data_IF_776942623452
#
_entry.id   IF_776942623452
#
_cell.length_a   1.000
_cell.length_b   1.000
_cell.length_c   1.000
_cell.angle_alpha   90.00
_cell.angle_beta   90.00
_cell.angle_gamma   90.00
#
_symmetry.space_group_name_H-M   'P 1'
#
loop_
_entity.id
_entity.type
_entity.pdbx_description
1 polymer ?
#
# COMPACT_ATOMS: atom_id res chain seq x y z
N UNK A 1 -1.57 6.87 4.97
CA UNK A 1 -2.80 6.45 6.37
C UNK A 1 -2.73 7.51 6.97
N UNK A 2 -3.83 8.05 8.04
CA UNK A 2 -4.35 8.78 8.90
C UNK A 2 -4.67 7.93 10.11
N UNK A 3 -4.18 8.32 11.20
CA UNK A 3 -4.09 7.95 12.44
C UNK A 3 -5.61 8.33 12.94
N UNK A 4 -5.90 6.95 13.24
CA UNK A 4 -7.68 6.85 13.95
C UNK A 4 -7.94 5.75 14.80
N UNK A 5 -8.44 6.17 15.91
CA UNK A 5 -8.64 5.23 17.20
C UNK A 5 -9.36 3.86 16.91
N UNK A 6 -8.99 3.07 17.00
CA UNK A 6 -9.46 1.79 17.56
C UNK A 6 -9.97 0.89 15.66
N UNK A 7 -8.96 1.43 14.39
CA UNK A 7 -8.72 1.09 13.48
C UNK A 7 -7.28 0.35 13.35
N UNK A 8 -7.67 -0.43 12.21
CA UNK A 8 -6.68 -1.60 11.84
C UNK A 8 -6.50 -1.43 10.34
N UNK A 9 -5.09 -1.55 9.88
CA UNK A 9 -5.13 -1.79 8.18
C UNK A 9 -4.34 -3.14 8.09
N UNK A 10 -4.56 -4.19 7.06
CA UNK A 10 -4.07 -5.02 6.90
C UNK A 10 -2.31 -4.84 6.00
N UNK A 11 -0.98 -5.55 6.42
CA UNK A 11 -0.49 -5.04 5.56
C UNK A 11 1.00 -6.39 5.99
N UNK A 12 2.16 -5.75 5.40
CA UNK A 12 3.36 -6.66 5.64
C UNK A 12 4.34 -6.00 6.39
N UNK A 13 4.98 -6.40 7.27
CA UNK A 13 5.93 -5.83 8.11
C UNK A 13 7.49 -7.00 7.20
N UNK A 14 8.06 -5.75 6.79
CA UNK A 14 9.56 -6.20 6.28
C UNK A 14 11.08 -5.56 6.82
N UNK A 15 11.63 -6.83 7.19
CA UNK A 15 12.69 -6.97 8.63
C UNK A 15 13.98 -6.63 6.84
N UNK A 16 15.03 -6.04 7.62
CA UNK A 16 16.13 -5.61 6.85
C UNK A 16 16.82 -5.15 7.85
N UNK A 17 18.50 -4.68 7.53
CA UNK A 17 19.41 -4.57 8.40
C UNK A 17 19.62 -2.89 8.22
N UNK A 18 19.52 -2.17 9.64
CA UNK A 18 19.64 -1.02 10.06
C UNK A 18 20.10 0.22 9.02
N UNK A 19 21.48 -0.48 8.67
CA UNK A 19 22.14 0.16 7.71
C UNK A 19 21.42 0.51 6.01
N UNK A 20 19.90 -0.22 5.88
CA UNK A 20 19.40 0.53 4.87
C UNK A 20 18.49 1.12 5.14
N UNK A 21 17.97 1.45 6.36
CA UNK A 21 16.92 2.90 6.59
C UNK A 21 17.24 3.80 6.38
N UNK A 22 18.14 4.59 5.85
CA UNK A 22 18.38 5.81 5.11
C UNK A 22 18.56 5.74 3.66
N UNK A 23 18.40 4.30 2.92
CA UNK A 23 17.98 4.36 1.66
C UNK A 23 16.40 4.09 1.38
N UNK A 24 15.76 3.81 2.42
CA UNK A 24 14.27 3.96 2.20
C UNK A 24 13.96 5.01 2.86
N UNK A 25 14.20 5.91 3.41
CA UNK A 25 14.10 7.14 4.07
C UNK A 25 14.46 8.48 2.81
N UNK A 26 15.15 8.00 1.22
CA UNK A 26 15.48 8.98 0.69
C UNK A 26 14.42 8.27 -0.41
N UNK A 27 13.61 7.12 -0.50
CA UNK A 27 12.81 6.66 -1.19
C UNK A 27 11.40 7.02 -0.91
N UNK A 28 11.29 7.36 0.49
CA UNK A 28 10.24 7.70 0.99
C UNK A 28 10.48 9.25 1.66
N UNK A 29 11.14 9.88 0.84
CA UNK A 29 10.87 11.72 1.36
C UNK A 29 10.37 12.58 1.26
N UNK A 30 8.50 12.01 0.90
CA UNK A 30 7.59 12.74 1.05
C UNK A 30 6.54 12.30 2.27
N UNK A 31 7.13 11.22 2.77
CA UNK A 31 6.88 10.45 4.19
C UNK A 31 7.73 11.14 5.58
N UNK A 32 7.03 10.54 6.33
CA UNK A 32 8.01 10.86 7.63
C UNK A 32 7.78 9.79 8.40
N UNK A 33 8.76 8.82 9.00
CA UNK A 33 9.56 7.90 9.30
C UNK A 33 8.78 8.44 10.57
N UNK A 34 7.95 7.23 11.47
CA UNK A 34 7.34 6.99 12.48
C UNK A 34 7.52 5.69 13.51
N UNK A 35 8.24 5.95 14.70
CA UNK A 35 8.46 4.95 15.44
C UNK A 35 7.46 3.75 15.54
N UNK A 36 7.31 2.37 15.73
CA UNK A 36 5.58 1.89 15.96
C UNK A 36 5.98 1.05 17.53
N UNK A 37 5.25 1.04 18.12
CA UNK A 37 5.30 -0.13 19.55
C UNK A 37 5.17 -1.45 18.59
N UNK A 38 5.80 -2.66 19.28
CA UNK A 38 5.44 -4.12 18.59
C UNK A 38 3.90 -4.36 19.19
N UNK A 39 3.28 -3.32 20.68
CA UNK A 39 2.22 -4.00 20.77
C UNK A 39 1.16 -3.31 20.22
N UNK A 40 1.35 -2.77 18.98
CA UNK A 40 0.54 -1.60 18.38
C UNK A 40 0.50 -2.95 16.78
N UNK A 41 0.68 -4.21 16.42
CA UNK A 41 1.14 -5.14 15.99
C UNK A 41 0.47 -6.25 15.99
N UNK A 42 -0.72 -7.03 15.08
CA UNK A 42 -0.93 -8.08 15.01
C UNK A 42 -0.39 -8.95 14.08
N UNK A 43 0.48 -9.80 14.25
CA UNK A 43 1.59 -10.51 13.70
C UNK A 43 1.58 -11.97 13.81
N UNK A 44 1.57 -12.94 12.82
CA UNK A 44 1.51 -13.98 12.48
C UNK A 44 2.52 -14.86 12.59
N UNK A 45 4.14 -13.64 13.14
CA UNK A 45 5.25 -14.25 12.82
C UNK A 45 5.86 -13.32 14.10
N UNK A 46 7.22 -13.40 14.42
CA UNK A 46 7.86 -13.68 15.37
C UNK A 46 9.09 -12.44 15.30
N UNK A 47 9.05 -11.35 16.08
CA UNK A 47 9.81 -10.22 15.77
C UNK A 47 11.06 -10.72 16.39
N UNK A 48 12.75 -10.35 15.65
CA UNK A 48 13.43 -10.11 16.37
C UNK A 48 13.61 -9.37 17.35
N UNK A 49 14.36 -10.14 18.41
CA UNK A 49 14.82 -8.96 19.84
C UNK A 49 15.16 -7.66 19.62
N UNK A 50 14.76 -7.00 20.18
CA UNK A 50 15.21 -5.40 20.11
C UNK A 50 15.53 -4.89 18.34
N UNK A 51 14.13 -5.44 17.68
CA UNK A 51 14.46 -4.63 16.67
C UNK A 51 13.16 -3.27 16.23
N UNK A 52 13.76 -2.78 16.06
CA UNK A 52 12.57 -1.70 16.25
C UNK A 52 11.72 -1.60 14.70
N UNK A 53 10.62 -1.13 14.92
CA UNK A 53 9.81 -0.99 14.07
C UNK A 53 9.06 0.80 13.38
N UNK A 54 8.91 0.77 12.31
CA UNK A 54 8.86 1.88 11.97
C UNK A 54 7.88 1.82 10.64
N UNK A 55 6.46 2.51 10.42
CA UNK A 55 5.54 3.41 9.73
C UNK A 55 6.33 4.50 8.93
N UNK A 56 5.95 4.85 7.26
CA UNK A 56 5.94 5.70 6.76
C UNK A 56 4.96 6.39 6.69
N UNK A 57 4.65 7.70 7.04
CA UNK A 57 3.40 8.60 7.12
C UNK A 57 3.24 9.64 6.21
N UNK A 58 2.32 9.69 5.33
CA UNK A 58 2.18 11.15 4.57
C UNK A 58 2.16 12.34 5.10
N UNK A 59 2.94 13.38 4.72
CA UNK A 59 3.32 14.76 5.20
C UNK A 59 1.33 15.04 5.04
N UNK A 60 1.08 15.99 5.54
CA UNK A 60 -0.33 16.51 5.32
C UNK A 60 -0.19 17.81 4.55
N UNK A 61 0.82 18.43 4.70
CA UNK A 61 1.54 19.72 3.67
C UNK A 61 1.93 19.69 2.15
N UNK A 62 1.37 18.84 1.91
CA UNK A 62 2.12 19.19 0.51
C UNK A 62 0.75 19.52 -0.63
N UNK A 63 1.85 20.70 -1.00
CA UNK A 63 0.99 21.56 -2.04
C UNK A 63 0.23 20.36 -2.79
N UNK A 64 -1.55 21.09 -3.35
CA UNK A 64 -2.59 20.96 -3.87
C UNK A 64 -1.64 21.01 -5.58
N UNK A 65 -1.72 19.46 -6.25
CA UNK A 65 -1.27 19.55 -7.69
C UNK A 65 -2.36 20.27 -8.53
N UNK A 66 -2.55 20.79 -9.68
CA UNK A 66 -3.15 21.81 -10.02
C UNK A 66 -4.02 20.80 -11.25
N UNK A 67 -3.74 20.00 -11.25
CA UNK A 67 -4.51 18.70 -11.92
C UNK A 67 -4.78 17.77 -10.89
N UNK A 68 -6.19 16.93 -10.67
CA UNK A 68 -6.69 15.95 -9.71
C UNK A 68 -5.85 14.69 -9.53
N UNK A 69 -5.28 14.28 -8.52
CA UNK A 69 -4.18 13.19 -8.88
C UNK A 69 -5.11 11.99 -9.22
N UNK A 70 -3.79 10.97 -10.06
CA UNK A 70 -4.59 9.77 -10.61
C UNK A 70 -4.13 9.13 -10.57
N UNK A 71 -4.55 7.49 -10.07
CA UNK A 71 -3.86 6.13 -9.41
C UNK A 71 -3.45 5.63 -10.94
N UNK A 72 -2.23 5.37 -10.96
CA UNK A 72 -2.10 4.19 -12.52
C UNK A 72 -1.95 3.02 -12.30
N UNK A 73 -2.90 2.44 -12.88
CA UNK A 73 -3.45 1.06 -13.11
C UNK A 73 -2.80 0.32 -12.92
N UNK A 74 -1.26 0.43 -13.69
CA UNK A 74 -0.08 -0.53 -13.47
C UNK A 74 0.47 -0.40 -12.03
N UNK A 75 0.24 0.16 -11.15
CA UNK A 75 0.36 0.25 -9.45
C UNK A 75 -0.50 -0.02 -8.80
N UNK A 76 -2.04 0.36 -9.36
CA UNK A 76 -2.88 -0.57 -8.36
C UNK A 76 -2.80 -1.87 -8.47
N UNK A 77 -2.95 -2.56 -9.59
CA UNK A 77 -2.70 -3.43 -10.03
C UNK A 77 -1.50 -4.87 -8.94
N UNK A 78 -0.45 -3.95 -9.30
CA UNK A 78 0.76 -4.38 -8.15
C UNK A 78 0.66 -4.88 -6.73
N UNK A 79 -0.24 -3.53 -6.46
CA UNK A 79 -0.63 -3.40 -4.83
C UNK A 79 -1.85 -4.33 -4.61
N UNK A 80 -2.55 -4.56 -5.78
CA UNK A 80 -3.84 -5.47 -5.48
C UNK A 80 -3.42 -6.99 -5.48
N UNK A 81 -2.41 -7.23 -6.70
CA UNK A 81 -1.56 -8.89 -6.64
C UNK A 81 -1.17 -9.13 -5.53
N UNK A 82 -0.37 -8.04 -4.44
CA UNK A 82 0.74 -8.44 -3.68
C UNK A 82 -0.72 -8.40 -2.11
N UNK A 83 -1.79 -7.90 -2.28
CA UNK A 83 -2.61 -8.01 -1.24
C UNK A 83 -3.72 -9.24 -1.89
N UNK A 84 -3.74 -9.92 -2.79
CA UNK A 84 -4.30 -11.21 -3.03
C UNK A 84 -3.36 -12.63 -2.50
N UNK A 85 -2.07 -12.31 -3.10
CA UNK A 85 -0.95 -13.18 -2.43
C UNK A 85 -1.24 -13.20 -0.66
N UNK A 86 -0.97 -12.35 -0.50
CA UNK A 86 -0.30 -12.51 1.29
C UNK A 86 -1.69 -12.53 1.59
N UNK A 87 -2.80 -11.84 1.72
CA UNK A 87 -4.51 -11.70 2.61
C UNK A 87 -5.24 -12.34 1.69
N UNK A 88 -5.17 -12.88 0.82
CA UNK A 88 -6.57 -13.38 0.06
C UNK A 88 -7.29 -12.77 -0.34
N UNK A 89 -8.44 -13.20 -1.22
CA UNK A 89 -9.65 -12.60 -1.72
C UNK A 89 -10.28 -11.35 -0.54
N UNK A 90 -10.34 -12.01 0.63
CA UNK A 90 -10.94 -11.38 1.68
C UNK A 90 -10.00 -10.02 2.24
N UNK A 91 -9.01 -10.24 2.58
CA UNK A 91 -7.84 -9.13 2.79
C UNK A 91 -7.82 -7.99 1.53
N UNK A 92 -7.95 -8.36 0.01
CA UNK A 92 -7.86 -7.65 -0.82
C UNK A 92 -9.61 -7.10 -1.29
N UNK A 93 -10.76 -7.61 -0.87
CA UNK A 93 -11.99 -7.17 -0.45
C UNK A 93 -12.39 -5.96 0.60
N UNK A 94 -11.44 -6.16 2.06
CA UNK A 94 -10.89 -4.96 3.00
C UNK A 94 -10.66 -4.07 2.49
N UNK A 95 -8.95 -4.15 2.09
CA UNK A 95 -8.29 -2.91 1.02
C UNK A 95 -9.38 -2.34 0.26
N UNK A 96 -9.88 -2.79 -0.31
CA UNK A 96 -10.94 -1.93 -1.30
C UNK A 96 -12.14 -1.07 -0.46
N UNK A 97 -12.34 -1.93 0.04
CA UNK A 97 -13.84 -1.39 0.89
C UNK A 97 -13.37 -0.20 1.81
N UNK A 98 -11.98 -0.36 2.80
CA UNK A 98 -11.82 0.49 3.90
C UNK A 98 -10.73 1.30 3.37
N UNK A 99 -10.21 1.01 2.59
CA UNK A 99 -9.23 2.33 2.01
C UNK A 99 -10.26 3.87 1.66
N UNK A 100 -9.97 4.66 2.21
CA UNK A 100 -10.36 6.26 1.90
C UNK A 100 -9.71 6.44 0.50
N UNK A 101 -10.33 7.29 -0.31
CA UNK A 101 -9.63 7.88 -1.67
C UNK A 101 -10.07 6.82 -2.63
N UNK A 102 -10.02 5.61 -2.10
CA UNK A 102 -10.09 4.39 -3.80
C UNK A 102 -10.66 4.50 -4.83
N UNK A 103 -11.89 5.57 -4.48
CA UNK A 103 -12.51 6.54 -6.28
C UNK A 103 -11.86 7.13 -6.53
N UNK A 104 -10.56 7.33 -6.60
CA UNK A 104 -9.77 8.44 -6.93
C UNK A 104 -9.22 7.96 -8.73
N UNK A 105 -9.90 8.77 -9.45
CA UNK A 105 -9.43 8.32 -10.72
C UNK A 105 -8.11 7.99 -11.19
N UNK A 106 -8.52 6.67 -12.21
CA UNK A 106 -7.14 5.89 -12.58
C UNK A 106 -6.81 6.51 -14.28
N UNK A 107 -5.69 6.50 -14.27
CA UNK A 107 -5.05 6.61 -15.19
C UNK A 107 -4.83 5.05 -16.14
N UNK A 108 -5.42 4.62 -17.05
CA UNK A 108 -5.63 2.99 -17.60
C UNK A 108 -4.47 2.65 -18.42
N UNK A 109 -3.41 2.71 -17.68
CA UNK A 109 -2.14 2.71 -18.36
C UNK A 109 -2.01 0.75 -18.13
N UNK A 110 -2.33 0.04 -18.16
CA UNK A 110 -2.24 -1.34 -17.63
C UNK A 110 -1.50 -2.08 -19.26
N UNK A 111 -1.43 -2.10 -20.19
CA UNK A 111 -0.88 -2.32 -21.69
C UNK A 111 -0.21 -1.42 -21.71
N UNK A 112 0.36 -0.14 -21.18
CA UNK A 112 1.72 0.34 -21.32
C UNK A 112 1.94 0.98 -19.99
N UNK A 113 2.65 0.17 -18.77
CA UNK A 113 2.79 0.57 -17.96
C UNK A 113 3.54 1.44 -17.40
N UNK A 114 3.43 3.04 -17.30
CA UNK A 114 3.97 3.64 -16.88
C UNK A 114 4.88 3.33 -15.18
N UNK A 115 4.27 2.72 -14.80
CA UNK A 115 4.45 2.26 -13.03
C UNK A 115 5.84 1.08 -13.19
N UNK A 116 6.97 1.39 -13.21
CA UNK A 116 8.09 0.85 -13.29
C UNK A 116 8.31 -0.57 -12.67
N UNK A 117 7.76 -1.15 -11.55
CA UNK A 117 7.54 -2.22 -10.87
C UNK A 117 6.12 -2.67 -11.06
N UNK A 118 5.21 -2.50 -12.64
CA UNK A 118 4.19 -3.35 -12.93
C UNK A 118 4.44 -4.53 -12.96
N UNK A 119 3.29 -5.51 -12.87
CA UNK A 119 2.74 -7.07 -12.73
C UNK A 119 2.31 -7.80 -13.84
N UNK A 120 2.36 -8.59 -13.88
CA UNK A 120 1.97 -9.38 -14.92
C UNK A 120 0.71 -10.20 -14.43
N UNK A 121 -0.49 -10.04 -14.82
CA UNK A 121 -1.48 -10.59 -14.37
C UNK A 121 -2.30 -11.60 -15.01
N UNK A 122 -2.86 -12.52 -14.23
CA UNK A 122 -3.70 -13.64 -15.10
C UNK A 122 -4.85 -13.07 -15.13
N UNK A 123 -5.56 -13.73 -16.51
CA UNK A 123 -6.94 -13.09 -16.82
C UNK A 123 -8.24 -13.58 -15.57
N UNK A 124 -7.87 -14.10 -14.37
CA UNK A 124 -8.60 -14.31 -13.67
C UNK A 124 -8.41 -13.23 -12.34
N UNK A 125 -7.18 -12.82 -12.64
CA UNK A 125 -6.83 -11.18 -11.47
C UNK A 125 -7.05 -10.46 -11.53
N UNK A 126 -7.08 -10.12 -13.14
CA UNK A 126 -7.52 -8.59 -14.10
C UNK A 126 -8.95 -8.62 -13.74
N UNK A 127 -9.97 -9.54 -14.08
CA UNK A 127 -11.33 -9.98 -13.61
C UNK A 127 -12.03 -9.83 -12.88
N UNK A 128 -11.27 -9.98 -11.43
CA UNK A 128 -11.47 -10.06 -10.00
C UNK A 128 -11.30 -8.65 -10.46
N UNK A 129 -9.59 -7.65 -10.29
CA UNK A 129 -9.70 -6.42 -9.76
C UNK A 129 -10.84 -5.18 -10.52
N UNK A 130 -10.96 -5.63 -11.59
CA UNK A 130 -11.96 -4.89 -12.54
C UNK A 130 -13.05 -4.57 -11.78
N UNK A 131 -13.63 -6.17 -11.63
CA UNK A 131 -15.12 -6.07 -10.85
C UNK A 131 -15.17 -5.53 -9.08
N UNK A 132 -14.09 -5.36 -8.70
CA UNK A 132 -13.63 -4.74 -7.43
C UNK A 132 -13.97 -3.24 -7.66
N UNK A 133 -13.44 -2.97 -8.53
CA UNK A 133 -13.49 -1.54 -8.47
C UNK A 133 -14.47 -0.65 -9.49
N UNK A 134 -15.46 -1.74 -10.12
CA UNK A 134 -16.58 -1.23 -10.60
C UNK A 134 -17.45 -1.13 -9.22
N UNK A 135 -17.44 -1.84 -8.30
CA UNK A 135 -18.54 -2.07 -7.19
C UNK A 135 -18.39 -0.95 -6.03
N UNK A 136 -18.00 0.02 -6.65
CA UNK A 136 -17.49 1.38 -6.06
C UNK A 136 -17.63 2.64 -6.76
#
# INVERSE_FOLDING_TARGET
MRPQADAACDGLLVVDRAENLAAVDAREARYRRVPLSPAALDLAGVLPRDCPVYVYEAVPDLPLHPEPPKILRSYLDAVMQGFLVEHGEDGLRRLVAETEGFDTPIHEDRHAPVYPRAVALSAAEEDLFDRLKARR
#
